data_IF_313880203093
#
_entry.id   IF_313880203093
#
_cell.length_a   1.000
_cell.length_b   1.000
_cell.length_c   1.000
_cell.angle_alpha   90.00
_cell.angle_beta   90.00
_cell.angle_gamma   90.00
#
_symmetry.space_group_name_H-M   'P 1'
#
loop_
_entity.id
_entity.type
_entity.pdbx_description
1 polymer ?
#
# COMPACT_ATOMS: atom_id res chain seq x y z
N UNK A 1 22.28 -16.82 -0.54
CA UNK A 1 22.28 -15.68 -0.49
C UNK A 1 20.55 -15.38 0.09
N UNK A 2 20.62 -15.00 1.43
CA UNK A 2 19.35 -14.74 1.94
C UNK A 2 18.85 -13.77 1.11
N UNK A 3 17.54 -13.29 0.70
CA UNK A 3 16.80 -12.18 0.21
C UNK A 3 16.98 -11.32 1.18
N UNK A 4 16.75 -10.00 1.16
CA UNK A 4 16.75 -8.98 1.88
C UNK A 4 15.37 -9.03 2.84
N UNK A 5 15.10 -9.12 4.20
CA UNK A 5 13.66 -8.91 4.80
C UNK A 5 13.15 -7.64 3.52
N UNK A 6 11.98 -8.12 3.62
CA UNK A 6 11.03 -6.51 2.46
C UNK A 6 10.66 -5.47 3.37
N UNK A 7 11.50 -4.32 3.08
CA UNK A 7 11.13 -2.99 3.99
C UNK A 7 9.96 -2.22 3.26
N UNK A 8 9.35 -1.73 4.29
CA UNK A 8 8.04 -1.51 4.40
C UNK A 8 7.93 0.30 3.24
N UNK A 9 7.21 0.72 2.82
CA UNK A 9 7.12 1.71 1.51
C UNK A 9 7.18 3.32 2.82
N UNK A 10 6.53 2.88 4.41
CA UNK A 10 6.77 3.84 5.11
C UNK A 10 7.81 3.96 5.58
N UNK A 11 8.64 3.19 5.80
CA UNK A 11 10.19 2.92 6.51
C UNK A 11 11.15 3.58 5.35
N UNK A 12 10.88 2.93 3.87
CA UNK A 12 11.53 3.47 2.87
C UNK A 12 11.46 5.25 2.97
N UNK A 13 10.02 5.63 2.81
CA UNK A 13 9.96 6.94 2.50
C UNK A 13 10.32 8.38 3.85
N UNK A 14 10.86 7.23 4.95
CA UNK A 14 10.92 7.99 6.11
C UNK A 14 12.48 7.65 6.06
N UNK A 15 13.19 7.28 5.47
CA UNK A 15 14.55 6.88 5.43
C UNK A 15 15.23 8.46 5.61
N UNK A 16 16.41 8.57 6.28
CA UNK A 16 17.40 9.64 6.51
C UNK A 16 18.09 9.89 5.28
N UNK A 17 18.79 8.98 5.22
CA UNK A 17 19.96 8.39 4.31
C UNK A 17 19.82 7.54 3.07
N UNK A 18 20.47 7.64 1.95
CA UNK A 18 20.13 6.87 1.06
C UNK A 18 20.67 5.26 1.26
N UNK A 19 20.25 4.48 0.67
CA UNK A 19 19.86 2.94 1.34
C UNK A 19 20.75 2.11 0.04
N UNK A 20 21.22 1.36 0.32
CA UNK A 20 21.55 0.56 -0.26
C UNK A 20 20.48 -0.82 -1.19
N UNK A 21 20.85 -2.10 -1.47
CA UNK A 21 20.26 -2.74 -2.02
C UNK A 21 18.40 -2.87 -0.91
N UNK A 22 17.43 -2.98 -1.04
CA UNK A 22 16.38 -2.81 0.16
C UNK A 22 15.19 -3.72 -1.05
N UNK A 23 14.45 -4.75 -0.46
CA UNK A 23 13.31 -5.23 -1.17
C UNK A 23 12.17 -4.45 -0.64
N UNK A 24 11.46 -3.87 -1.74
CA UNK A 24 9.69 -3.20 -1.67
C UNK A 24 8.96 -4.09 -1.82
N UNK A 25 7.54 -4.90 -1.48
CA UNK A 25 6.34 -5.14 -2.38
C UNK A 25 5.52 -5.13 -1.87
N UNK A 26 4.40 -4.73 -3.18
CA UNK A 26 3.17 -4.06 -3.20
C UNK A 26 2.46 -4.26 -4.26
N UNK A 27 1.35 -3.25 -4.65
CA UNK A 27 0.43 -3.34 -6.16
C UNK A 27 0.70 -2.07 -6.47
N UNK A 28 0.76 -1.92 -7.71
CA UNK A 28 0.96 -1.02 -8.72
C UNK A 28 0.09 -0.01 -9.29
N UNK A 29 0.20 0.97 -8.45
CA UNK A 29 -0.73 2.44 -8.81
C UNK A 29 -0.93 2.90 -9.74
N UNK A 30 0.09 2.99 -10.90
CA UNK A 30 0.12 3.51 -11.97
C UNK A 30 1.79 3.03 -12.02
N UNK A 31 1.69 3.16 -13.97
CA UNK A 31 2.92 2.66 -14.68
C UNK A 31 2.71 4.17 -15.75
N UNK A 32 4.02 4.65 -15.94
CA UNK A 32 4.40 5.76 -16.89
C UNK A 32 5.44 5.11 -17.68
N UNK A 33 5.28 5.49 -18.96
CA UNK A 33 6.63 4.58 -19.54
C UNK A 33 7.03 5.73 -20.30
N UNK A 34 8.71 6.32 -20.18
CA UNK A 34 9.61 6.78 -20.65
C UNK A 34 10.32 6.37 -22.13
N UNK A 35 11.08 6.99 -23.14
CA UNK A 35 12.25 6.38 -23.75
C UNK A 35 12.54 5.22 -23.06
N UNK A 36 13.53 5.58 -22.01
CA UNK A 36 15.27 5.05 -21.77
C UNK A 36 14.12 3.51 -20.08
N UNK A 37 13.46 4.53 -19.55
CA UNK A 37 12.90 3.49 -18.43
C UNK A 37 11.10 3.79 -18.33
N UNK A 38 10.87 3.11 -17.40
CA UNK A 38 9.07 3.16 -16.45
C UNK A 38 9.67 3.69 -15.50
N UNK A 39 8.35 4.85 -14.68
CA UNK A 39 8.29 4.98 -13.82
C UNK A 39 6.95 4.33 -12.91
N UNK A 40 7.09 3.04 -12.02
CA UNK A 40 5.99 2.46 -11.37
C UNK A 40 5.90 3.36 -10.28
N UNK A 41 4.52 3.64 -9.66
CA UNK A 41 4.08 3.95 -8.72
C UNK A 41 3.32 2.94 -7.83
N UNK A 42 4.20 2.22 -6.76
CA UNK A 42 3.70 1.11 -5.40
C UNK A 42 3.33 1.69 -4.18
N UNK A 43 2.22 0.79 -3.60
CA UNK A 43 1.73 1.15 -2.54
C UNK A 43 1.26 -0.28 -1.70
N UNK A 44 1.77 -0.47 -0.37
CA UNK A 44 2.12 -1.79 0.29
C UNK A 44 1.18 -1.65 1.28
N UNK A 45 0.11 -0.65 1.52
CA UNK A 45 -0.50 -0.43 2.52
C UNK A 45 0.06 0.71 3.90
N UNK A 46 1.58 0.34 3.67
CA UNK A 46 2.11 0.81 5.41
C UNK A 46 2.14 2.77 5.38
N UNK A 47 1.87 2.99 3.87
CA UNK A 47 2.07 4.33 3.91
C UNK A 47 0.44 4.92 3.25
N UNK A 48 0.24 6.03 3.41
CA UNK A 48 -0.75 6.48 2.01
C UNK A 48 -0.33 7.27 1.28
N UNK A 49 1.57 7.63 0.74
CA UNK A 49 2.18 7.63 0.02
C UNK A 49 2.76 6.66 -0.86
N UNK A 50 2.86 7.07 -2.24
CA UNK A 50 3.36 5.17 -2.74
C UNK A 50 4.66 5.99 -2.58
N UNK A 51 5.83 4.95 -3.42
CA UNK A 51 7.36 5.00 -3.29
C UNK A 51 6.90 4.59 -5.05
N UNK A 52 8.01 5.77 -5.46
CA UNK A 52 8.28 5.30 -6.95
C UNK A 52 9.32 4.92 -7.39
N UNK A 53 9.44 3.87 -8.34
CA UNK A 53 10.02 2.59 -8.62
C UNK A 53 10.59 3.45 -10.05
N UNK A 54 12.03 3.41 -10.22
CA UNK A 54 12.32 3.55 -11.98
C UNK A 54 12.84 2.31 -12.18
N UNK A 55 12.48 1.87 -13.25
CA UNK A 55 12.61 0.64 -13.98
C UNK A 55 13.18 0.78 -15.29
N UNK A 56 14.61 0.96 -15.48
CA UNK A 56 15.30 0.88 -16.45
C UNK A 56 15.19 -0.39 -18.01
N UNK A 57 15.31 0.09 -19.03
CA UNK A 57 15.07 -0.44 -20.20
C UNK A 57 16.21 -1.98 -20.27
N UNK A 58 17.36 -1.35 -18.83
CA UNK A 58 18.26 -2.54 -19.35
C UNK A 58 18.05 -3.68 -17.99
N UNK A 59 16.63 -3.77 -17.77
CA UNK A 59 16.16 -4.90 -16.66
C UNK A 59 16.14 -5.88 -17.51
N UNK A 60 16.41 -7.29 -17.67
CA UNK A 60 16.38 -8.33 -18.35
C UNK A 60 14.81 -8.81 -18.67
N UNK A 61 14.05 -8.04 -17.98
CA UNK A 61 12.26 -8.41 -18.32
C UNK A 61 11.74 -6.71 -18.23
N UNK A 62 12.50 -6.10 -18.76
CA UNK A 62 11.76 -4.83 -18.88
C UNK A 62 10.41 -4.97 -20.01
N UNK A 63 10.44 -5.48 -21.20
CA UNK A 63 9.41 -5.88 -22.00
C UNK A 63 8.11 -6.49 -21.28
N UNK A 64 8.29 -7.36 -20.00
CA UNK A 64 7.11 -7.29 -19.11
C UNK A 64 6.73 -6.28 -18.10
N UNK A 65 8.02 -5.56 -17.59
CA UNK A 65 7.47 -4.78 -16.71
C UNK A 65 6.90 -3.51 -17.54
N UNK A 66 7.09 -3.43 -18.85
CA UNK A 66 5.95 -2.91 -19.75
C UNK A 66 4.56 -3.14 -20.05
N UNK A 67 4.42 -4.13 -19.61
CA UNK A 67 2.76 -4.75 -19.56
C UNK A 67 2.10 -4.72 -18.06
N UNK A 68 2.86 -3.88 -17.13
CA UNK A 68 2.35 -3.87 -15.74
C UNK A 68 1.21 -3.11 -15.63
N UNK A 69 0.12 -3.70 -15.27
CA UNK A 69 -1.23 -2.85 -14.91
C UNK A 69 -1.64 -2.45 -13.53
N UNK A 70 -2.50 -1.80 -13.57
CA UNK A 70 -3.22 -1.11 -12.52
C UNK A 70 -3.64 -2.86 -11.48
N UNK A 71 -2.75 -2.48 -10.21
CA UNK A 71 -3.27 -3.75 -9.22
C UNK A 71 -2.65 -5.21 -9.30
N UNK A 72 -1.59 -5.23 -10.26
CA UNK A 72 -0.34 -6.53 -10.60
C UNK A 72 0.32 -6.38 -9.14
N UNK A 73 0.56 -7.35 -8.87
CA UNK A 73 1.71 -7.05 -7.09
C UNK A 73 3.13 -7.63 -8.18
N UNK A 74 4.08 -7.21 -7.48
CA UNK A 74 5.10 -7.00 -7.72
C UNK A 74 6.24 -6.80 -6.38
N UNK A 75 7.49 -7.57 -6.45
CA UNK A 75 8.80 -7.45 -5.68
C UNK A 75 9.69 -6.73 -6.57
N UNK A 76 10.09 -6.20 -5.70
CA UNK A 76 11.37 -4.73 -6.23
C UNK A 76 12.29 -4.55 -5.73
N UNK A 77 13.80 -5.21 -5.80
CA UNK A 77 15.31 -5.09 -4.99
C UNK A 77 15.73 -4.08 -6.11
N UNK A 78 16.16 -2.95 -5.18
CA UNK A 78 17.36 -1.90 -5.46
C UNK A 78 17.51 -1.01 -4.85
N UNK A 79 18.02 0.21 -5.27
CA UNK A 79 19.02 1.20 -4.42
C UNK A 79 18.02 2.62 -4.13
N UNK A 80 17.68 2.76 -2.79
CA UNK A 80 17.25 3.89 -2.37
C UNK A 80 17.78 5.07 -2.86
N UNK A 81 17.15 5.80 -3.90
CA UNK A 81 18.37 6.97 -4.06
C UNK A 81 17.33 8.46 -3.61
N UNK A 82 17.85 9.52 -3.91
CA UNK A 82 17.47 10.49 -3.96
C UNK A 82 16.73 10.98 -5.03
N UNK A 83 15.48 11.22 -4.63
CA UNK A 83 14.58 11.34 -5.97
C UNK A 83 14.68 12.81 -6.72
N UNK A 84 14.88 12.79 -8.16
CA UNK A 84 15.04 14.43 -9.13
C UNK A 84 13.91 14.96 -9.34
N UNK A 85 12.50 14.32 -8.86
CA UNK A 85 11.52 14.79 -8.96
C UNK A 85 10.98 15.54 -8.16
N UNK A 86 10.31 16.68 -8.63
CA UNK A 86 9.67 17.27 -7.47
C UNK A 86 8.32 17.39 -5.91
N UNK A 87 8.04 16.95 -5.18
CA UNK A 87 7.68 16.50 -4.83
C UNK A 87 7.92 15.30 -3.72
N UNK A 88 8.67 14.78 -3.95
CA UNK A 88 9.23 13.39 -3.16
C UNK A 88 10.66 13.12 -2.86
N UNK A 89 10.94 13.18 -1.62
CA UNK A 89 12.30 12.53 -1.20
C UNK A 89 13.10 11.27 -2.06
N UNK A 90 12.41 10.21 -2.02
CA UNK A 90 13.17 9.20 -2.63
C UNK A 90 12.38 8.67 -3.52
N UNK A 91 13.11 7.69 -4.42
CA UNK A 91 12.83 6.98 -5.07
C UNK A 91 13.79 5.20 -5.28
N UNK A 92 13.08 4.40 -5.92
CA UNK A 92 14.09 3.02 -6.09
C UNK A 92 14.65 2.88 -7.51
N UNK A 93 15.49 2.88 -7.36
CA UNK A 93 16.14 2.44 -8.58
C UNK A 93 16.36 1.07 -8.72
N UNK A 94 15.54 0.32 -9.85
CA UNK A 94 15.18 -0.94 -9.64
C UNK A 94 16.93 -1.78 -10.08
N UNK A 95 17.18 -2.90 -9.73
CA UNK A 95 17.59 -3.67 -10.13
C UNK A 95 17.19 -5.21 -10.49
N UNK A 96 16.08 -5.61 -9.97
CA UNK A 96 15.27 -6.43 -9.72
C UNK A 96 14.15 -6.39 -9.98
N UNK A 97 13.08 -6.74 -10.79
CA UNK A 97 11.30 -6.32 -10.61
C UNK A 97 10.84 -7.97 -10.87
N UNK A 98 10.19 -8.49 -9.96
CA UNK A 98 9.35 -9.73 -9.79
C UNK A 98 8.12 -10.13 -9.88
N UNK A 99 7.54 -10.51 -11.02
CA UNK A 99 5.68 -10.24 -11.14
C UNK A 99 5.29 -11.07 -10.33
N UNK A 100 4.47 -10.60 -9.17
CA UNK A 100 4.32 -11.98 -8.58
C UNK A 100 2.73 -12.10 -8.91
N UNK A 101 2.51 -11.29 -9.58
CA UNK A 101 0.70 -11.45 -9.51
C UNK A 101 0.29 -10.29 -10.89
N UNK A 102 -0.36 -10.81 -11.84
CA UNK A 102 -0.87 -9.81 -13.13
C UNK A 102 -2.53 -9.25 -12.57
N UNK A 103 -3.01 -8.10 -13.24
CA UNK A 103 -4.15 -7.82 -12.85
C UNK A 103 -4.54 -7.37 -14.34
N UNK A 104 -5.52 -7.85 -15.21
CA UNK A 104 -6.46 -7.88 -16.13
C UNK A 104 -7.24 -6.44 -15.87
N UNK A 105 -7.55 -6.26 -17.23
CA UNK A 105 -8.57 -5.02 -17.32
C UNK A 105 -9.70 -4.70 -16.29
N UNK A 106 -9.94 -5.69 -16.23
CA UNK A 106 -11.52 -5.71 -15.16
C UNK A 106 -11.41 -5.61 -13.94
N UNK A 107 -10.15 -5.61 -13.05
CA UNK A 107 -9.93 -5.02 -12.13
C UNK A 107 -10.18 -3.76 -12.10
N UNK A 108 -11.57 -3.62 -11.01
CA UNK A 108 -12.46 -2.46 -10.54
C UNK A 108 -11.93 -1.43 -9.96
N UNK A 109 -10.47 -1.39 -9.50
CA UNK A 109 -9.80 0.05 -8.48
C UNK A 109 -9.02 0.11 -9.89
N UNK A 110 -9.18 0.50 -11.01
CA UNK A 110 -8.45 1.57 -11.84
C UNK A 110 -8.13 3.01 -11.63
N UNK A 111 -7.29 3.57 -12.42
CA UNK A 111 -7.36 5.29 -11.95
C UNK A 111 -8.16 5.60 -12.70
N UNK A 112 -9.44 5.96 -11.83
CA UNK A 112 -10.23 7.10 -11.88
C UNK A 112 -10.93 7.10 -10.31
N UNK A 113 -11.78 8.21 -9.99
CA UNK A 113 -12.53 8.80 -9.23
C UNK A 113 -13.72 7.51 -9.13
N UNK A 114 -13.57 6.78 -8.41
CA UNK A 114 -14.49 5.54 -7.98
C UNK A 114 -16.07 6.25 -6.62
N UNK A 115 -16.97 6.35 -6.88
CA UNK A 115 -18.25 6.47 -6.12
C UNK A 115 -18.21 5.59 -4.81
N UNK A 116 -18.81 6.13 -3.16
CA UNK A 116 -18.86 5.68 -2.32
C UNK A 116 -19.24 4.06 -2.61
N UNK A 117 -20.57 4.50 -3.31
CA UNK A 117 -21.37 3.40 -3.66
C UNK A 117 -20.84 2.38 -4.68
N UNK A 118 -20.15 2.22 -5.56
CA UNK A 118 -19.26 1.57 -6.23
C UNK A 118 -18.86 0.48 -5.02
N UNK A 119 -17.73 1.66 -4.34
CA UNK A 119 -16.72 0.91 -3.27
C UNK A 119 -17.59 0.25 -2.38
N UNK A 120 -18.79 0.39 -2.10
CA UNK A 120 -19.39 -0.66 -1.47
C UNK A 120 -19.41 -2.29 -1.93
N UNK A 121 -19.63 -2.04 -3.44
CA UNK A 121 -20.09 -3.25 -4.35
C UNK A 121 -18.46 -4.18 -3.99
N UNK A 122 -17.70 -3.20 -4.03
CA UNK A 122 -16.19 -3.70 -3.90
C UNK A 122 -15.88 -4.04 -2.34
N UNK A 123 -16.20 -4.26 -1.43
CA UNK A 123 -16.14 -4.12 -0.59
C UNK A 123 -14.37 -4.51 -0.39
N UNK A 124 -14.56 -6.47 -0.75
CA UNK A 124 -13.20 -6.26 -0.41
C UNK A 124 -11.59 -5.76 -0.92
N UNK A 125 -12.19 -4.92 -2.42
CA UNK A 125 -10.92 -4.28 -2.38
C UNK A 125 -10.85 -2.66 -2.39
N UNK A 126 -11.86 -2.36 -1.79
CA UNK A 126 -11.96 -1.03 -1.41
C UNK A 126 -10.94 -0.41 -0.06
N UNK A 127 -10.62 -0.89 0.32
CA UNK A 127 -9.32 -0.56 1.44
C UNK A 127 -8.16 -0.59 1.23
N UNK A 128 -7.90 -1.02 -0.94
CA UNK A 128 -6.87 -0.08 -1.43
C UNK A 128 -7.29 1.12 -1.80
N UNK A 129 -7.93 1.87 -1.90
CA UNK A 129 -8.45 2.99 -1.89
C UNK A 129 -8.09 3.84 -0.99
N UNK A 130 -8.03 5.34 -1.83
CA UNK A 130 -7.11 6.33 -0.67
C UNK A 130 -8.16 6.52 0.37
N UNK A 131 -9.13 7.00 0.09
CA UNK A 131 -10.22 7.41 0.84
C UNK A 131 -10.36 6.21 1.80
N UNK A 132 -11.12 5.12 1.68
CA UNK A 132 -11.39 4.14 2.41
C UNK A 132 -9.34 3.55 2.90
N UNK A 133 -8.67 3.90 2.58
CA UNK A 133 -7.19 3.00 3.42
C UNK A 133 -7.11 4.11 4.54
N UNK A 134 -7.24 5.23 4.21
CA UNK A 134 -7.09 6.72 5.19
C UNK A 134 -8.15 6.46 6.14
N UNK A 135 -9.43 6.09 5.93
CA UNK A 135 -10.12 5.73 7.28
C UNK A 135 -10.09 4.75 8.14
N UNK A 136 -9.48 3.12 7.35
CA UNK A 136 -9.35 2.20 8.21
C UNK A 136 -8.24 2.68 9.11
N UNK A 137 -6.94 3.44 8.86
CA UNK A 137 -5.79 3.82 9.14
C UNK A 137 -6.48 4.80 10.89
N UNK A 138 -7.26 5.75 10.50
CA UNK A 138 -7.74 6.63 11.58
C UNK A 138 -8.81 5.64 12.62
N UNK A 139 -9.62 4.58 11.76
CA UNK A 139 -10.10 3.83 12.95
C UNK A 139 -9.61 2.88 13.92
N UNK A 140 -7.97 2.29 13.27
CA UNK A 140 -7.00 1.67 13.58
C UNK A 140 -6.40 2.53 14.77
N UNK A 141 -6.24 4.27 15.14
CA UNK A 141 -5.51 4.60 15.87
C UNK A 141 -6.50 4.94 17.08
N UNK A 142 -7.86 5.34 16.42
CA UNK A 142 -9.01 5.48 17.12
C UNK A 142 -9.53 4.37 18.46
N UNK A 143 -9.34 3.09 17.85
CA UNK A 143 -9.38 1.76 18.46
C UNK A 143 -8.72 1.52 19.72
N UNK A 144 -7.22 1.76 18.99
CA UNK A 144 -5.98 1.73 20.27
C UNK A 144 -5.96 2.60 21.15
N UNK A 145 -6.27 4.30 20.86
CA UNK A 145 -6.41 5.09 21.58
C UNK A 145 -7.26 4.76 23.19
N UNK A 146 -8.46 4.27 22.46
CA UNK A 146 -9.99 3.89 23.27
C UNK A 146 -8.91 3.25 24.42
N UNK A 147 -8.77 2.24 23.66
CA UNK A 147 -8.00 0.80 24.99
C UNK A 147 -6.98 1.49 25.79
N UNK A 148 -6.30 2.42 25.32
CA UNK A 148 -4.90 3.09 26.05
C UNK A 148 -5.68 3.53 27.32
N UNK A 149 -6.63 4.81 26.49
CA UNK A 149 -7.18 5.87 28.02
C UNK A 149 -7.48 4.92 28.82
N UNK A 150 -8.51 3.56 28.65
CA UNK A 150 -8.87 3.13 29.70
C UNK A 150 -7.99 2.02 30.74
N UNK A 151 -7.28 1.82 29.96
CA UNK A 151 -5.94 0.89 30.80
C UNK A 151 -5.74 1.62 31.45
N UNK A 152 -4.98 2.81 30.96
CA UNK A 152 -4.00 3.45 31.91
C UNK A 152 -4.83 4.37 33.04
N UNK A 153 -6.34 3.56 33.19
CA UNK A 153 -7.03 4.11 34.13
C UNK A 153 -6.84 2.84 35.09
N UNK A 154 -6.58 1.89 34.99
CA UNK A 154 -7.07 0.21 35.57
C UNK A 154 -8.40 -0.07 35.37
N UNK A 155 -8.98 0.65 34.15
CA UNK A 155 -10.33 -0.39 33.54
C UNK A 155 -9.77 -1.23 33.07
N UNK A 156 -10.68 -2.41 32.96
CA UNK A 156 -10.32 -4.11 32.64
C UNK A 156 -11.50 -3.94 31.06
N UNK A 157 -11.07 -4.50 30.31
CA UNK A 157 -11.78 -4.83 29.27
C UNK A 157 -12.34 -6.11 29.12
N UNK A 158 -13.60 -6.36 28.77
CA UNK A 158 -14.51 -7.70 29.03
C UNK A 158 -15.11 -7.44 27.68
N UNK A 159 -15.04 -8.76 27.25
CA UNK A 159 -16.07 -9.50 25.96
C UNK A 159 -17.44 -9.35 26.46
N UNK A 160 -18.57 -8.60 26.56
CA UNK A 160 -19.97 -9.33 26.68
C UNK A 160 -20.62 -10.19 25.97
N UNK A 161 -21.53 -11.01 26.60
CA UNK A 161 -22.20 -11.81 25.44
C UNK A 161 -23.25 -10.64 24.61
N UNK A 162 -22.82 -11.21 22.56
CA UNK A 162 -23.76 -10.67 21.83
C UNK A 162 -25.07 -11.16 21.38
N UNK A 163 -25.34 -12.67 22.15
CA UNK A 163 -26.86 -12.91 21.84
C UNK A 163 -27.31 -12.50 23.16
N UNK A 164 -28.65 -12.13 23.10
CA UNK A 164 -29.39 -11.36 24.62
C UNK A 164 -30.41 -11.72 24.10
N UNK A 165 -31.40 -12.47 24.86
CA UNK A 165 -33.20 -12.00 25.07
C UNK A 165 -34.02 -10.76 25.31
N UNK A 166 -32.84 -9.78 26.10
CA UNK A 166 -33.84 -8.83 26.15
C UNK A 166 -33.11 -7.59 25.53
N UNK A 167 -34.39 -6.50 25.43
CA UNK A 167 -33.79 -5.28 24.33
C UNK A 167 -33.51 -4.31 25.53
N UNK A 168 -32.26 -3.37 25.48
CA UNK A 168 -32.00 -2.95 26.39
C UNK A 168 -32.50 -1.44 25.98
N UNK A 169 -33.24 -1.29 25.05
CA UNK A 169 -33.04 0.50 24.16
C UNK A 169 -34.57 0.53 23.87
N UNK A 170 -35.57 -0.33 23.60
CA UNK A 170 -36.49 -0.74 23.41
C UNK A 170 -37.47 -0.13 22.65
N UNK A 171 -36.88 -0.66 21.29
CA UNK A 171 -38.01 -0.80 20.01
C UNK A 171 -37.48 -1.03 18.87
N UNK A 172 -36.86 -2.13 18.99
CA UNK A 172 -36.00 -3.16 17.65
C UNK A 172 -36.28 -4.30 17.49
#
# INVERSE_FOLDING_TARGET
MTEPSPTSIRDALQSTAPTGAIQVQGWVRTRRDSKDFSFIEVNDGSSSRNLQIIARSSLPNYAAVQRLTTGASISVTGALVASQGKGQKWELAADNIDILGTADDSYPLQKKGHTPEFLREIAHLRPRSNLFSSIFRVRSRLAFAVHQFFQERGFVFIHTPIITSSDCEGAG
#
